data_IF_060546973404
#
_entry.id   IF_060546973404
#
_cell.length_a   1.000
_cell.length_b   1.000
_cell.length_c   1.000
_cell.angle_alpha   90.00
_cell.angle_beta   90.00
_cell.angle_gamma   90.00
#
_symmetry.space_group_name_H-M   'P 1'
#
loop_
_entity.id
_entity.type
_entity.pdbx_description
1 polymer ?
#
# COMPACT_ATOMS: atom_id res chain seq x y z
N UNK A 1 6.05 -31.14 22.39
CA UNK A 1 7.79 -30.74 22.20
C UNK A 1 7.80 -29.35 22.27
N UNK A 2 7.69 -28.30 23.05
CA UNK A 2 7.77 -27.15 23.16
C UNK A 2 9.47 -26.76 22.55
N UNK A 3 9.32 -26.22 21.00
CA UNK A 3 10.88 -25.90 20.97
C UNK A 3 10.89 -24.49 21.63
N UNK A 4 12.10 -24.52 22.60
CA UNK A 4 12.22 -23.62 23.48
C UNK A 4 13.06 -22.46 22.91
N UNK A 5 13.15 -22.12 21.72
CA UNK A 5 14.08 -21.07 21.45
C UNK A 5 14.58 -20.15 22.07
N UNK A 6 15.45 -20.49 23.08
CA UNK A 6 16.29 -18.98 23.66
C UNK A 6 16.41 -18.19 22.77
N UNK A 7 15.72 -16.96 22.09
CA UNK A 7 16.27 -16.29 21.59
C UNK A 7 17.64 -15.58 22.27
N UNK A 8 18.63 -15.96 22.20
CA UNK A 8 19.61 -15.22 22.67
C UNK A 8 19.97 -14.25 21.56
N UNK A 9 19.10 -12.96 22.01
CA UNK A 9 19.29 -11.23 21.92
C UNK A 9 21.15 -11.04 21.79
N UNK A 10 21.63 -10.74 20.71
CA UNK A 10 22.68 -10.52 20.60
C UNK A 10 22.52 -8.79 20.28
N UNK A 11 22.79 -8.38 21.31
CA UNK A 11 22.57 -6.82 21.47
C UNK A 11 23.47 -6.40 20.12
N UNK A 12 24.67 -6.70 20.20
CA UNK A 12 25.70 -6.20 18.66
C UNK A 12 24.92 -6.60 17.23
N UNK A 13 23.22 -7.32 17.33
CA UNK A 13 23.00 -7.15 16.01
C UNK A 13 21.36 -6.37 16.32
N UNK A 14 20.87 -6.31 17.41
CA UNK A 14 20.24 -5.47 17.36
C UNK A 14 20.67 -3.91 17.14
N UNK A 15 21.89 -3.41 18.25
CA UNK A 15 22.13 -2.05 17.51
C UNK A 15 22.71 -1.74 15.92
N UNK A 16 23.07 -2.90 15.51
CA UNK A 16 22.74 -2.90 14.24
C UNK A 16 22.30 -1.95 13.07
N UNK A 17 20.71 -3.22 13.32
CA UNK A 17 19.51 -3.24 13.20
C UNK A 17 18.90 -1.97 13.55
N UNK A 18 18.86 -0.84 14.45
CA UNK A 18 18.60 0.51 15.16
C UNK A 18 19.38 1.07 14.00
N UNK A 19 20.88 1.40 13.64
CA UNK A 19 21.66 2.08 13.11
C UNK A 19 20.70 1.82 11.50
N UNK A 20 20.31 0.86 11.42
CA UNK A 20 20.08 0.49 10.05
C UNK A 20 18.51 1.56 9.91
N UNK A 21 17.93 1.21 10.70
CA UNK A 21 16.33 1.96 10.79
C UNK A 21 16.46 3.51 11.17
N UNK A 22 17.74 3.77 11.67
CA UNK A 22 17.30 5.18 11.77
C UNK A 22 18.36 5.65 10.79
N UNK A 23 18.80 5.23 9.62
CA UNK A 23 19.54 5.73 8.67
C UNK A 23 18.24 5.84 7.54
N UNK A 24 17.37 4.91 7.68
CA UNK A 24 16.87 4.84 6.86
C UNK A 24 15.01 5.90 6.93
N UNK A 25 14.81 5.50 8.06
CA UNK A 25 14.37 6.79 8.80
C UNK A 25 14.87 8.02 7.78
N UNK A 26 15.78 8.54 8.25
CA UNK A 26 16.40 10.11 7.78
C UNK A 26 16.54 10.03 6.61
N UNK A 27 16.63 8.93 5.84
CA UNK A 27 16.68 9.31 4.27
C UNK A 27 15.51 9.18 3.46
N UNK A 28 14.18 8.14 4.17
CA UNK A 28 12.67 7.91 3.23
C UNK A 28 12.47 9.62 4.40
N UNK A 29 12.37 10.64 5.09
CA UNK A 29 12.32 11.69 5.66
C UNK A 29 12.61 12.61 4.32
N UNK A 30 14.23 12.34 4.20
CA UNK A 30 14.24 13.01 3.16
C UNK A 30 13.88 13.14 2.03
N UNK A 31 13.58 11.48 1.28
CA UNK A 31 12.35 11.55 0.15
C UNK A 31 11.10 11.97 0.27
N UNK A 32 10.23 12.14 1.41
CA UNK A 32 9.53 12.67 1.65
C UNK A 32 9.49 14.08 1.28
N UNK A 33 10.78 14.99 1.52
CA UNK A 33 10.93 16.30 1.41
C UNK A 33 11.13 17.00 -0.06
N UNK A 34 11.67 15.87 -0.36
CA UNK A 34 11.94 16.28 -1.98
C UNK A 34 10.78 16.41 -2.59
N UNK A 35 10.06 14.49 -2.79
CA UNK A 35 8.54 14.86 -3.47
C UNK A 35 7.55 15.76 -2.57
N UNK A 36 7.63 16.14 -2.14
CA UNK A 36 6.62 17.53 -1.25
C UNK A 36 7.11 18.74 -2.07
N UNK A 37 8.38 18.86 -2.36
CA UNK A 37 8.75 20.24 -3.19
C UNK A 37 8.55 19.97 -4.62
N UNK A 38 8.97 18.85 -4.91
CA UNK A 38 8.73 18.36 -6.59
C UNK A 38 6.68 19.01 -6.88
N UNK A 39 5.95 18.23 -6.00
CA UNK A 39 4.63 18.46 -6.12
C UNK A 39 4.15 20.11 -6.08
N UNK A 40 5.24 20.70 -5.13
CA UNK A 40 4.68 22.32 -5.53
C UNK A 40 5.48 22.92 -6.77
N UNK A 41 6.42 22.14 -7.32
CA UNK A 41 6.82 22.50 -8.54
C UNK A 41 6.34 22.52 -9.50
N UNK A 42 5.78 21.26 -9.53
CA UNK A 42 4.60 20.71 -10.81
C UNK A 42 3.37 21.34 -10.50
N UNK A 43 2.91 21.61 -9.68
CA UNK A 43 1.68 22.37 -9.32
C UNK A 43 1.66 23.78 -9.86
N UNK A 44 3.00 24.42 -9.30
CA UNK A 44 3.43 26.32 -9.97
C UNK A 44 4.25 25.88 -11.37
N UNK A 45 3.83 24.66 -12.21
CA UNK A 45 3.70 24.77 -13.67
C UNK A 45 5.96 24.72 -14.13
N UNK A 46 6.43 24.56 -13.15
CA UNK A 46 7.79 24.96 -12.59
C UNK A 46 9.11 23.67 -13.16
N UNK A 47 7.90 22.40 -13.09
CA UNK A 47 8.60 20.93 -13.24
C UNK A 47 7.30 20.57 -14.45
N UNK A 48 7.63 19.56 -15.33
CA UNK A 48 6.92 18.40 -16.23
C UNK A 48 6.99 17.37 -15.46
N UNK A 49 6.18 16.65 -15.40
CA UNK A 49 6.27 15.33 -14.97
C UNK A 49 5.17 14.84 -15.89
N UNK A 50 5.74 13.22 -16.64
CA UNK A 50 4.54 12.73 -17.44
C UNK A 50 3.72 11.42 -16.77
N UNK A 51 3.48 11.77 -15.36
CA UNK A 51 2.91 10.84 -14.38
C UNK A 51 1.31 12.07 -13.41
N UNK A 52 0.41 11.45 -13.32
CA UNK A 52 -0.05 12.81 -12.63
C UNK A 52 -0.04 12.84 -11.41
N UNK A 53 0.33 14.30 -10.61
CA UNK A 53 0.91 15.06 -10.19
C UNK A 53 0.26 14.15 -8.26
N UNK A 54 -0.66 13.54 -7.94
CA UNK A 54 -1.48 12.61 -7.06
C UNK A 54 -0.66 11.99 -6.96
N UNK A 55 0.41 11.16 -7.97
CA UNK A 55 0.58 9.85 -7.61
C UNK A 55 2.38 10.57 -6.68
N UNK A 56 2.30 11.67 -6.83
CA UNK A 56 2.98 12.21 -5.76
C UNK A 56 2.88 12.07 -4.28
N UNK A 57 1.48 12.37 -3.67
CA UNK A 57 1.13 12.73 -2.48
C UNK A 57 0.84 10.84 -2.26
N UNK A 58 0.56 10.28 -3.29
CA UNK A 58 0.31 8.60 -2.55
C UNK A 58 1.78 8.38 -2.45
N UNK A 59 2.62 8.30 -2.98
CA UNK A 59 3.96 7.87 -2.79
C UNK A 59 4.77 8.94 -1.86
N UNK A 60 4.26 9.89 -1.27
CA UNK A 60 4.52 10.54 -0.07
C UNK A 60 3.99 9.70 1.40
N UNK A 61 2.71 9.62 1.39
CA UNK A 61 2.05 8.80 2.14
C UNK A 61 2.52 7.32 2.65
N UNK A 62 2.89 6.79 1.44
CA UNK A 62 3.88 5.12 1.76
C UNK A 62 4.69 5.57 2.77
N UNK A 63 5.84 6.76 2.25
CA UNK A 63 7.05 6.93 2.77
C UNK A 63 6.86 7.28 4.31
N UNK A 64 5.76 8.12 4.38
CA UNK A 64 5.16 8.46 5.99
C UNK A 64 5.10 7.34 6.41
N UNK A 65 4.03 6.36 6.28
CA UNK A 65 3.77 4.77 6.74
C UNK A 65 4.85 3.84 6.82
N UNK A 66 5.75 3.76 6.28
CA UNK A 66 7.14 3.12 6.00
C UNK A 66 7.97 3.83 7.52
N UNK A 67 8.07 5.62 7.83
CA UNK A 67 8.93 5.67 8.80
C UNK A 67 7.96 5.80 9.80
N UNK A 68 6.68 5.38 10.18
CA UNK A 68 5.81 5.11 11.48
C UNK A 68 6.01 3.57 11.31
N UNK A 69 6.20 2.68 10.49
CA UNK A 69 6.35 1.21 10.79
C UNK A 69 8.36 1.18 11.56
N UNK A 70 8.83 2.05 11.19
CA UNK A 70 10.64 1.85 11.32
C UNK A 70 10.66 2.45 12.79
N UNK A 71 9.94 3.69 13.41
CA UNK A 71 9.69 4.44 14.72
C UNK A 71 9.05 3.56 15.63
N UNK A 72 7.67 2.86 15.37
CA UNK A 72 7.42 1.42 16.02
C UNK A 72 8.31 0.49 16.14
N UNK A 73 9.01 -0.30 15.17
CA UNK A 73 9.99 -1.20 15.87
C UNK A 73 11.32 -0.43 16.20
N UNK A 74 11.56 0.44 16.51
CA UNK A 74 12.46 0.93 17.32
C UNK A 74 12.11 1.36 18.57
N UNK A 75 10.69 1.36 18.73
CA UNK A 75 9.82 1.17 19.90
C UNK A 75 9.88 -0.09 20.54
N UNK A 76 9.98 -1.24 20.07
CA UNK A 76 9.60 -2.57 20.25
C UNK A 76 8.09 -2.87 20.16
N UNK A 77 7.57 -1.90 19.51
CA UNK A 77 6.38 -1.57 19.17
C UNK A 77 5.80 -2.96 17.72
N UNK A 78 4.57 -3.82 17.84
CA UNK A 78 4.42 -4.33 16.58
C UNK A 78 3.56 -3.67 15.78
N UNK A 79 4.30 -3.22 14.49
CA UNK A 79 3.03 -2.23 13.65
C UNK A 79 1.68 -3.05 13.24
N UNK A 80 1.83 -3.66 13.73
CA UNK A 80 0.30 -4.69 12.93
C UNK A 80 -0.29 -5.73 13.87
N UNK A 81 -0.59 -4.69 15.27
CA UNK A 81 -1.37 -5.48 16.50
C UNK A 81 -2.19 -4.76 16.11
N UNK A 82 -3.39 -5.76 17.00
CA UNK A 82 -4.69 -5.51 16.35
C UNK A 82 -5.59 -4.17 17.23
N UNK A 83 -4.89 -3.17 17.77
CA UNK A 83 -4.92 -2.05 17.47
C UNK A 83 -4.99 -1.01 16.94
N UNK A 84 -4.35 -1.63 15.74
CA UNK A 84 -4.04 -0.72 14.29
C UNK A 84 -4.38 -1.26 13.07
N UNK A 85 -5.37 -1.91 13.37
CA UNK A 85 -6.09 -3.16 11.79
C UNK A 85 -6.89 -1.68 11.12
N UNK A 86 -7.93 -1.04 12.05
CA UNK A 86 -8.53 -0.17 11.25
C UNK A 86 -7.74 1.21 10.34
N UNK A 87 -6.79 1.48 11.33
CA UNK A 87 -6.02 2.58 10.11
C UNK A 87 -5.53 1.76 9.61
N UNK A 88 -4.78 0.67 8.99
CA UNK A 88 -3.91 -0.38 8.00
C UNK A 88 -5.34 -0.96 6.92
N UNK A 89 -6.31 -0.94 7.66
CA UNK A 89 -7.94 -1.12 6.51
C UNK A 89 -7.85 0.64 5.40
N UNK A 90 -7.98 1.32 6.47
CA UNK A 90 -8.19 2.77 6.06
C UNK A 90 -7.14 3.33 5.00
N UNK A 91 -5.66 2.99 5.12
CA UNK A 91 -4.35 3.52 4.47
C UNK A 91 -4.74 2.40 2.86
N UNK A 92 -4.92 1.18 3.28
CA UNK A 92 -4.55 0.35 2.03
C UNK A 92 -5.43 0.33 1.23
N UNK A 93 -6.66 0.41 1.60
CA UNK A 93 -7.89 0.45 0.87
C UNK A 93 -7.62 2.16 -0.16
N UNK A 94 -7.38 3.04 0.61
CA UNK A 94 -7.12 4.24 -0.08
C UNK A 94 -6.14 4.33 -0.81
N UNK A 95 -4.97 3.56 -0.86
CA UNK A 95 -3.61 2.69 -1.74
C UNK A 95 -4.29 1.92 -2.78
N UNK A 96 -5.21 1.51 -2.91
CA UNK A 96 -6.10 0.54 -3.83
C UNK A 96 -6.70 1.02 -4.45
N UNK A 97 -7.58 2.27 -3.74
CA UNK A 97 -8.26 2.84 -5.13
C UNK A 97 -7.62 3.77 -5.66
N UNK A 98 -6.56 4.25 -5.13
CA UNK A 98 -5.55 5.44 -6.46
C UNK A 98 -4.81 4.42 -7.29
N UNK A 99 -4.60 3.03 -6.90
CA UNK A 99 -3.74 2.44 -7.83
C UNK A 99 -4.90 1.90 -8.75
N UNK A 100 -5.90 1.95 -8.93
CA UNK A 100 -6.90 1.41 -9.85
C UNK A 100 -7.38 2.40 -10.31
N UNK A 101 -7.65 4.24 -9.88
CA UNK A 101 -7.81 5.10 -10.74
C UNK A 101 -6.46 5.36 -11.59
N UNK A 102 -5.32 5.09 -10.87
CA UNK A 102 -3.66 5.02 -11.94
C UNK A 102 -4.36 4.34 -13.16
N UNK A 103 -4.23 3.47 -13.02
CA UNK A 103 -4.36 1.43 -13.79
C UNK A 103 -5.50 2.19 -14.83
N UNK A 104 -6.74 2.73 -14.47
CA UNK A 104 -7.48 3.20 -15.57
C UNK A 104 -7.28 4.36 -16.42
N UNK A 105 -6.66 5.15 -15.75
CA UNK A 105 -6.13 6.62 -16.31
C UNK A 105 -4.73 6.06 -17.51
N UNK A 106 -4.11 5.09 -17.25
CA UNK A 106 -3.12 4.66 -17.79
C UNK A 106 -3.25 3.94 -19.19
N UNK A 107 -4.54 3.32 -19.22
CA UNK A 107 -4.88 2.36 -20.63
C UNK A 107 -5.28 3.30 -21.39
N UNK A 108 -5.26 2.68 -22.87
CA UNK A 108 -5.62 2.98 -24.04
C UNK A 108 -7.15 2.87 -24.01
N UNK A 109 -8.14 3.85 -24.31
CA UNK A 109 -9.22 4.27 -24.28
C UNK A 109 -10.27 2.92 -25.03
N UNK A 110 -9.35 2.44 -26.10
CA UNK A 110 -9.85 1.12 -26.52
C UNK A 110 -10.65 -0.11 -25.33
N UNK A 111 -9.46 -0.15 -23.98
CA UNK A 111 -9.29 -1.01 -23.55
C UNK A 111 -10.76 -1.29 -22.76
N UNK A 112 -11.80 -1.09 -22.91
CA UNK A 112 -12.72 -0.57 -22.52
C UNK A 112 -13.40 -1.58 -21.11
N UNK A 113 -13.41 -2.87 -21.00
CA UNK A 113 -13.51 -3.61 -19.98
C UNK A 113 -12.52 -3.62 -18.93
N UNK A 114 -11.22 -3.90 -19.07
CA UNK A 114 -10.24 -3.02 -18.47
C UNK A 114 -10.66 -1.97 -17.76
N UNK A 115 -10.73 -1.08 -18.25
CA UNK A 115 -11.58 0.75 -17.64
C UNK A 115 -12.82 0.33 -16.28
N UNK A 116 -13.66 -0.78 -17.21
CA UNK A 116 -14.63 -0.84 -16.29
C UNK A 116 -14.51 -1.31 -15.12
N UNK A 117 -13.42 -2.73 -15.33
CA UNK A 117 -12.98 -3.37 -13.76
C UNK A 117 -12.76 -2.51 -12.94
N UNK A 118 -11.66 -1.88 -13.37
CA UNK A 118 -10.96 -0.82 -12.10
C UNK A 118 -11.18 0.25 -11.95
N UNK A 119 -12.86 0.92 -12.58
CA UNK A 119 -13.65 1.86 -11.91
C UNK A 119 -14.59 1.30 -11.23
N UNK A 120 -15.13 -0.21 -10.65
CA UNK A 120 -15.62 -0.94 -10.14
C UNK A 120 -14.84 -1.41 -8.56
N UNK A 121 -13.48 -1.62 -8.89
CA UNK A 121 -12.48 -1.83 -8.19
C UNK A 121 -12.42 -0.48 -7.26
N UNK A 122 -12.13 0.59 -7.79
CA UNK A 122 -11.32 1.86 -7.13
C UNK A 122 -12.76 2.27 -6.32
N UNK A 123 -14.12 2.22 -6.50
CA UNK A 123 -15.26 2.67 -6.03
C UNK A 123 -15.55 1.36 -4.74
N UNK A 124 -15.24 0.40 -4.68
CA UNK A 124 -15.44 -0.45 -3.54
C UNK A 124 -14.12 -0.43 -2.80
N UNK A 125 -12.69 0.25 -3.03
CA UNK A 125 -12.25 0.79 -2.46
C UNK A 125 -12.42 2.08 -1.54
N UNK A 126 -12.64 2.56 -2.43
CA UNK A 126 -12.97 4.18 -1.72
C UNK A 126 -14.47 3.91 -0.31
N UNK A 127 -15.20 3.07 -0.85
CA UNK A 127 -16.44 2.85 0.08
C UNK A 127 -15.77 2.10 1.44
N UNK A 128 -14.43 1.03 1.26
CA UNK A 128 -14.13 0.45 2.24
C UNK A 128 -13.74 1.21 3.31
N UNK A 129 -12.71 2.09 2.50
CA UNK A 129 -11.56 3.87 2.88
C UNK A 129 -12.84 4.54 3.67
N UNK A 130 -14.00 5.03 3.29
CA UNK A 130 -14.69 5.44 4.06
C UNK A 130 -15.47 4.98 5.68
N UNK A 131 -15.14 3.55 5.15
CA UNK A 131 -15.77 2.77 6.22
C UNK A 131 -14.75 2.79 7.36
N UNK A 132 -13.85 2.55 6.95
CA UNK A 132 -12.79 2.20 7.95
C UNK A 132 -12.33 3.73 8.80
N UNK A 133 -12.50 4.78 8.02
CA UNK A 133 -12.19 6.05 8.68
C UNK A 133 -13.52 6.56 9.60
N UNK A 134 -14.42 6.01 9.14
CA UNK A 134 -16.03 6.65 10.21
C UNK A 134 -16.52 5.26 11.34
N UNK A 135 -15.72 4.23 11.39
CA UNK A 135 -15.56 3.84 12.23
C UNK A 135 -15.80 4.25 13.72
N UNK A 136 -16.83 4.02 14.72
CA UNK A 136 -16.65 4.28 16.10
C UNK A 136 -15.62 3.54 17.16
N UNK A 137 -15.16 2.50 17.21
CA UNK A 137 -14.35 1.56 17.79
C UNK A 137 -13.76 0.18 16.77
N UNK A 138 -13.01 -0.37 17.60
CA UNK A 138 -12.53 -1.49 16.56
C UNK A 138 -13.07 -2.83 17.09
N UNK A 139 -13.65 -2.91 18.25
CA UNK A 139 -14.47 -3.88 18.57
C UNK A 139 -15.36 -4.18 18.18
N UNK A 140 -16.29 -3.35 17.13
CA UNK A 140 -17.64 -3.49 16.38
C UNK A 140 -17.00 -4.05 15.07
N UNK A 141 -15.66 -3.35 14.46
CA UNK A 141 -15.96 -3.53 13.13
C UNK A 141 -14.47 -4.29 12.67
N UNK A 142 -14.31 -5.53 13.04
CA UNK A 142 -12.82 -6.24 12.73
C UNK A 142 -12.85 -6.84 12.17
N UNK A 143 -14.11 -8.17 12.24
CA UNK A 143 -14.39 -9.50 11.27
C UNK A 143 -14.86 -9.27 9.86
N UNK A 144 -16.22 -8.89 10.04
CA UNK A 144 -17.18 -8.84 8.83
C UNK A 144 -16.53 -8.25 7.94
N UNK A 145 -16.09 -6.88 8.00
CA UNK A 145 -15.18 -5.81 7.45
C UNK A 145 -13.58 -6.76 6.64
N UNK A 146 -13.16 -7.31 7.55
CA UNK A 146 -11.71 -7.84 7.38
C UNK A 146 -11.87 -9.07 6.26
N UNK A 147 -13.08 -9.74 6.49
CA UNK A 147 -13.53 -10.88 5.32
C UNK A 147 -13.92 -10.13 4.08
N UNK A 148 -14.40 -9.43 3.70
CA UNK A 148 -15.02 -8.53 2.78
C UNK A 148 -13.71 -7.93 2.20
N UNK A 149 -12.92 -7.06 2.91
CA UNK A 149 -11.23 -7.05 2.19
C UNK A 149 -10.48 -7.64 1.80
N UNK A 150 -10.36 -8.94 2.45
CA UNK A 150 -10.10 -10.24 2.24
C UNK A 150 -10.48 -10.90 0.36
N UNK A 151 -12.13 -10.57 0.52
CA UNK A 151 -12.38 -11.20 -0.89
C UNK A 151 -12.06 -9.90 -2.09
N UNK A 152 -12.33 -9.16 -1.67
CA UNK A 152 -12.14 -7.50 -2.66
C UNK A 152 -10.39 -8.01 -3.00
N UNK A 153 -9.65 -7.95 -1.94
CA UNK A 153 -8.43 -8.59 -2.35
C UNK A 153 -7.93 -9.67 -3.28
N UNK A 154 -8.56 -10.47 -3.00
CA UNK A 154 -8.20 -11.66 -3.99
C UNK A 154 -9.18 -11.59 -5.11
N UNK A 155 -10.29 -11.06 -5.59
CA UNK A 155 -10.20 -10.21 -7.15
C UNK A 155 -9.55 -9.99 -7.10
N UNK A 156 -8.70 -8.76 -6.40
CA UNK A 156 -7.46 -7.36 -6.86
C UNK A 156 -6.42 -8.04 -7.26
N UNK A 157 -5.93 -9.06 -6.38
CA UNK A 157 -4.80 -9.55 -6.75
C UNK A 157 -4.96 -10.83 -7.98
N UNK A 158 -5.86 -11.13 -8.27
CA UNK A 158 -6.20 -12.28 -8.91
C UNK A 158 -6.08 -11.19 -10.68
N UNK A 159 -6.57 -10.27 -10.36
CA UNK A 159 -6.20 -9.58 -11.75
C UNK A 159 -5.38 -8.49 -11.91
N UNK A 160 -4.92 -7.74 -10.58
CA UNK A 160 -3.35 -6.94 -10.92
C UNK A 160 -2.38 -8.24 -11.80
N UNK A 161 -2.26 -9.70 -11.12
CA UNK A 161 -1.43 -10.71 -11.59
C UNK A 161 -1.82 -10.41 -13.21
N UNK A 162 -2.92 -10.97 -13.86
CA UNK A 162 -3.28 -10.96 -14.90
C UNK A 162 -2.81 -9.70 -15.83
N UNK A 163 -3.16 -8.88 -15.47
CA UNK A 163 -2.87 -7.41 -16.28
C UNK A 163 -1.26 -7.24 -16.33
N UNK A 164 -0.72 -7.25 -15.10
CA UNK A 164 1.05 -7.13 -14.72
C UNK A 164 1.24 -8.78 -16.43
N UNK A 165 1.00 -9.70 -16.42
CA UNK A 165 1.63 -10.72 -17.00
C UNK A 165 1.12 -10.21 -18.55
N UNK A 166 0.08 -9.66 -18.69
CA UNK A 166 -0.35 -9.19 -20.09
C UNK A 166 0.13 -7.91 -20.77
N UNK A 167 0.28 -7.12 -20.04
CA UNK A 167 1.18 -5.79 -20.23
C UNK A 167 2.47 -6.39 -20.41
N UNK A 168 3.67 -7.52 -19.80
CA UNK A 168 4.64 -7.90 -20.13
C UNK A 168 4.53 -8.85 -21.70
N UNK A 169 3.66 -9.61 -22.01
CA UNK A 169 3.56 -9.97 -23.01
C UNK A 169 2.82 -9.16 -24.31
N UNK A 170 3.45 -7.72 -24.00
CA UNK A 170 2.01 -6.53 -25.30
C UNK A 170 1.19 -7.31 -25.51
N UNK A 171 0.29 -7.17 -24.76
CA UNK A 171 -1.02 -7.84 -25.11
C UNK A 171 -2.25 -6.40 -24.59
N UNK A 172 -2.12 -5.65 -23.83
CA UNK A 172 -2.55 -4.90 -23.33
C UNK A 172 -1.66 -3.29 -23.71
N UNK A 173 -2.72 -2.56 -24.09
CA UNK A 173 -2.02 -1.19 -24.61
C UNK A 173 -2.33 -0.33 -23.22
N UNK A 174 -1.28 0.34 -23.02
CA UNK A 174 -1.54 1.64 -21.58
C UNK A 174 -0.32 1.74 -21.74
N UNK A 175 -0.52 3.27 -21.61
CA UNK A 175 0.92 4.15 -20.97
C UNK A 175 1.82 3.93 -19.92
N UNK A 176 1.46 2.93 -18.83
CA UNK A 176 1.98 2.22 -17.67
C UNK A 176 3.47 1.08 -18.02
N UNK A 177 4.21 1.33 -17.47
CA UNK A 177 5.57 0.95 -17.59
C UNK A 177 5.49 -0.82 -16.71
N UNK A 178 5.59 -1.41 -17.23
CA UNK A 178 5.62 -3.13 -16.45
C UNK A 178 6.22 -3.25 -15.38
N UNK A 179 7.57 -2.73 -14.57
CA UNK A 179 7.77 -2.18 -13.47
C UNK A 179 7.06 -1.40 -12.52
N UNK A 180 5.92 -0.56 -12.74
CA UNK A 180 5.37 0.11 -12.59
C UNK A 180 4.21 -0.90 -11.70
N UNK A 181 3.69 -1.97 -12.96
CA UNK A 181 2.39 -2.81 -12.70
C UNK A 181 2.67 -3.69 -11.76
N UNK A 182 4.05 -4.32 -11.43
CA UNK A 182 4.58 -5.47 -10.86
C UNK A 182 4.63 -4.54 -9.26
N UNK A 183 4.90 -2.90 -9.28
CA UNK A 183 5.38 -2.52 -8.44
C UNK A 183 3.49 -2.59 -6.88
N UNK A 184 2.73 -1.90 -8.35
CA UNK A 184 1.19 -2.10 -7.05
C UNK A 184 0.68 -3.06 -7.05
N UNK A 185 1.17 -4.46 -8.14
CA UNK A 185 1.05 -6.03 -7.85
C UNK A 185 1.37 -6.14 -6.07
N UNK A 186 2.79 -5.68 -5.88
CA UNK A 186 3.56 -6.69 -4.69
C UNK A 186 3.14 -5.59 -3.46
N UNK A 187 2.30 -4.19 -3.62
CA UNK A 187 1.55 -3.78 -2.54
C UNK A 187 0.16 -4.52 -1.98
N UNK A 188 -0.66 -4.80 -3.34
CA UNK A 188 -2.01 -5.35 -3.07
C UNK A 188 -1.51 -6.30 -2.14
N UNK A 189 -0.61 -7.77 -2.64
CA UNK A 189 -0.07 -8.49 -2.05
C UNK A 189 0.23 -8.53 -0.60
N UNK A 190 0.94 -7.14 -0.50
CA UNK A 190 1.20 -6.84 1.19
C UNK A 190 -0.23 -6.72 1.77
N UNK A 191 -0.44 -5.94 1.31
CA UNK A 191 -2.25 -5.73 2.14
C UNK A 191 -2.94 -6.79 2.28
N UNK A 192 -3.08 -7.67 1.10
CA UNK A 192 -3.93 -9.28 1.26
C UNK A 192 -3.10 -10.11 2.32
N UNK A 193 -1.82 -9.99 2.31
CA UNK A 193 -0.83 -10.22 3.39
C UNK A 193 -1.59 -10.13 5.07
N UNK A 194 -1.52 -8.59 5.19
CA UNK A 194 -1.73 -7.85 6.47
C UNK A 194 -3.16 -8.44 7.14
N UNK A 195 -3.80 -7.99 5.68
CA UNK A 195 -5.36 -8.72 6.06
C UNK A 195 -5.68 -10.31 6.35
N UNK A 196 -4.88 -11.10 5.88
CA UNK A 196 -4.73 -12.57 6.30
C UNK A 196 -3.96 -12.64 7.58
N UNK A 197 -3.48 -11.63 8.20
CA UNK A 197 -2.58 -12.15 9.68
C UNK A 197 -3.74 -11.49 10.46
N UNK A 198 -4.55 -10.63 10.14
CA UNK A 198 -5.47 -9.59 10.98
C UNK A 198 -6.59 -10.60 11.36
N UNK A 199 -6.84 -11.90 10.50
CA UNK A 199 -8.10 -12.70 10.13
C UNK A 199 -7.68 -13.96 11.49
N UNK A 200 -6.14 -14.00 11.65
CA UNK A 200 -5.40 -14.86 12.19
C UNK A 200 -5.66 -14.64 13.48
N UNK A 201 -5.19 -13.31 14.22
CA UNK A 201 -5.26 -12.89 15.62
C UNK A 201 -6.25 -13.16 16.62
N UNK A 202 -6.93 -14.25 15.93
CA UNK A 202 -8.05 -14.54 16.98
C UNK A 202 -7.46 -15.58 18.45
#
# INVERSE_FOLDING_TARGET
>A
MTYNIRMTFLPKLEEKINVINQKAIILTAALVNYKKRLFSDVLASRVYISMYPSLLIHMIEEAKQYIGVLQMLQKYEHPYEAHNILEQERFWNDIMCRHMEYIKGSLDPIGRETIEICDKLSKEFWINSQRAKNAESEEVFTHELVNGSIDLMRETTDFMGKWTQELLKCKIHASVLPIVADHTFREANHYYRLLRMFQKMK
#
